data_IF_741706500643
#
_entry.id   IF_741706500643
#
_cell.length_a   1.000
_cell.length_b   1.000
_cell.length_c   1.000
_cell.angle_alpha   90.00
_cell.angle_beta   90.00
_cell.angle_gamma   90.00
#
_symmetry.space_group_name_H-M   'P 1'
#
loop_
_entity.id
_entity.type
_entity.pdbx_description
1 polymer ?
#
# COMPACT_ATOMS: atom_id res chain seq x y z
N UNK A 1 15.01 13.66 -48.81
CA UNK A 1 13.85 13.99 -48.04
C UNK A 1 13.20 12.26 -47.32
N UNK A 2 13.94 11.82 -46.72
CA UNK A 2 14.32 10.60 -46.39
C UNK A 2 14.55 10.42 -44.27
N UNK A 3 15.45 11.49 -44.11
CA UNK A 3 16.34 11.95 -42.81
C UNK A 3 14.91 12.60 -41.56
N UNK A 4 14.07 13.04 -42.15
CA UNK A 4 13.42 13.85 -41.25
C UNK A 4 11.93 12.94 -40.73
N UNK A 5 11.89 11.58 -40.80
CA UNK A 5 10.63 10.37 -40.70
C UNK A 5 11.78 9.96 -39.32
N UNK A 6 12.59 9.62 -39.43
CA UNK A 6 13.36 8.48 -38.39
C UNK A 6 13.62 9.14 -36.91
N UNK A 7 13.45 10.75 -37.22
CA UNK A 7 13.60 11.83 -35.72
C UNK A 7 12.80 11.79 -35.48
N UNK A 8 11.17 11.30 -35.41
CA UNK A 8 9.78 11.70 -35.17
C UNK A 8 9.45 9.92 -34.23
N UNK A 9 9.94 9.20 -35.04
CA UNK A 9 9.93 7.65 -34.34
C UNK A 9 10.37 7.58 -32.73
N UNK A 10 11.44 8.36 -32.70
CA UNK A 10 12.28 8.37 -31.42
C UNK A 10 12.07 9.24 -30.46
N UNK A 11 11.38 10.02 -30.62
CA UNK A 11 10.18 11.33 -29.35
C UNK A 11 9.23 10.79 -28.58
N UNK A 12 8.46 9.57 -29.01
CA UNK A 12 7.60 9.53 -28.22
C UNK A 12 7.68 7.68 -27.40
N UNK A 13 8.71 7.68 -26.85
CA UNK A 13 8.55 6.74 -25.82
C UNK A 13 9.22 7.50 -24.53
N UNK A 14 8.77 8.82 -24.36
CA UNK A 14 8.54 9.17 -22.95
C UNK A 14 7.42 8.50 -22.60
N UNK A 15 7.52 7.66 -21.93
CA UNK A 15 6.06 6.79 -21.18
C UNK A 15 6.37 7.54 -19.79
N UNK A 16 5.77 8.89 -20.22
CA UNK A 16 5.73 9.79 -18.65
C UNK A 16 5.06 9.21 -17.80
N UNK A 17 6.18 8.98 -17.02
CA UNK A 17 5.63 7.59 -15.36
C UNK A 17 4.43 8.31 -15.13
N UNK A 18 2.98 8.26 -15.45
CA UNK A 18 2.06 8.84 -14.70
C UNK A 18 2.12 8.63 -12.86
N UNK A 19 2.12 9.79 -12.54
CA UNK A 19 2.40 10.09 -11.13
C UNK A 19 1.01 9.13 -10.36
N UNK A 20 1.42 8.15 -9.71
CA UNK A 20 0.22 7.39 -9.02
C UNK A 20 -0.98 8.36 -8.27
N UNK A 21 -1.78 8.56 -8.79
CA UNK A 21 -2.63 9.30 -6.97
C UNK A 21 -3.36 8.38 -6.37
N UNK A 22 -2.91 8.96 -5.02
CA UNK A 22 -3.82 8.28 -4.24
C UNK A 22 -3.97 9.43 -2.78
N UNK A 23 -4.93 8.92 -2.24
CA UNK A 23 -5.53 9.83 -0.97
C UNK A 23 -4.65 8.88 0.16
N UNK A 24 -4.70 9.36 1.49
CA UNK A 24 -4.32 8.20 2.95
C UNK A 24 -5.47 9.50 3.77
N UNK A 25 -5.79 9.04 5.03
CA UNK A 25 -6.32 9.14 6.06
C UNK A 25 -6.37 8.23 7.46
N UNK A 26 -6.62 8.98 8.32
CA UNK A 26 -7.09 8.11 9.47
C UNK A 26 -8.51 8.07 9.90
N UNK A 27 -8.76 7.38 10.46
CA UNK A 27 -10.37 7.11 11.13
C UNK A 27 -9.93 6.46 12.73
N UNK A 28 -10.62 6.95 13.79
CA UNK A 28 -10.58 6.39 15.09
C UNK A 28 -12.31 5.60 15.27
N UNK A 29 -12.00 4.22 15.36
CA UNK A 29 -13.50 3.19 15.26
C UNK A 29 -13.49 2.28 16.61
N UNK A 30 -14.65 2.09 16.72
CA UNK A 30 -14.50 0.94 18.59
C UNK A 30 -14.73 -0.37 17.15
N UNK A 31 -13.80 -1.19 17.99
CA UNK A 31 -13.85 -2.67 17.53
C UNK A 31 -14.16 -3.54 18.44
N UNK A 32 -14.95 -5.11 18.65
CA UNK A 32 -14.81 -5.75 19.27
C UNK A 32 -14.83 -7.06 18.94
N UNK A 33 -14.99 -8.61 19.16
CA UNK A 33 -14.94 -9.71 18.89
C UNK A 33 -14.61 -10.45 20.39
N UNK A 34 -16.01 -11.18 20.63
CA UNK A 34 -16.36 -12.30 21.89
C UNK A 34 -15.84 -13.40 21.69
N UNK A 35 -16.08 -14.44 20.55
CA UNK A 35 -15.63 -15.36 20.01
C UNK A 35 -14.83 -15.75 18.89
N UNK A 36 -13.29 -15.06 18.64
CA UNK A 36 -12.56 -15.05 17.84
C UNK A 36 -11.60 -13.67 17.72
N UNK A 37 -10.41 -14.33 17.35
CA UNK A 37 -9.45 -13.49 16.75
C UNK A 37 -9.61 -12.82 15.86
N UNK A 38 -10.95 -12.21 14.99
CA UNK A 38 -11.10 -11.65 14.06
C UNK A 38 -12.84 -11.10 14.02
N UNK A 39 -12.92 -9.81 13.61
CA UNK A 39 -13.94 -9.32 13.08
C UNK A 39 -14.07 -8.03 11.99
N UNK A 40 -15.42 -8.66 11.55
CA UNK A 40 -15.71 -7.50 10.64
C UNK A 40 -15.66 -6.02 10.63
N UNK A 41 -15.33 -4.84 10.37
CA UNK A 41 -15.38 -3.62 10.72
C UNK A 41 -15.32 -2.78 9.62
N UNK A 42 -16.06 -1.51 9.02
CA UNK A 42 -16.64 -0.58 8.44
C UNK A 42 -16.12 0.47 8.86
N UNK A 43 -14.73 0.97 7.64
CA UNK A 43 -13.95 2.12 8.29
C UNK A 43 -14.10 3.31 7.18
N UNK A 44 -14.75 4.08 7.84
CA UNK A 44 -15.19 6.07 6.92
C UNK A 44 -14.29 6.02 6.35
N UNK A 45 -13.91 6.46 5.43
CA UNK A 45 -13.42 7.32 5.07
C UNK A 45 -12.74 8.74 4.98
N UNK A 46 -14.22 9.54 5.26
CA UNK A 46 -14.62 10.74 5.86
C UNK A 46 -14.01 11.92 4.56
N UNK A 47 -14.29 11.14 3.20
CA UNK A 47 -13.55 11.85 1.91
C UNK A 47 -14.93 11.95 1.18
N UNK A 48 -14.91 12.38 0.41
CA UNK A 48 -15.93 12.73 -0.75
C UNK A 48 -15.31 11.98 -2.05
N UNK A 49 -15.37 10.71 -2.73
CA UNK A 49 -15.41 10.64 -3.93
C UNK A 49 -15.91 10.20 -5.10
N UNK A 50 -15.98 11.19 -5.86
CA UNK A 50 -16.41 10.90 -7.11
C UNK A 50 -17.14 9.34 -7.61
N UNK A 51 -16.26 7.88 -7.30
CA UNK A 51 -16.56 6.73 -7.62
C UNK A 51 -15.74 6.22 -6.46
N UNK A 52 -16.32 4.73 -6.43
CA UNK A 52 -15.31 4.04 -5.61
C UNK A 52 -14.08 4.26 -5.95
N UNK A 53 -12.58 4.28 -5.01
CA UNK A 53 -11.88 4.16 -5.36
C UNK A 53 -10.73 2.89 -6.23
N UNK A 54 -9.93 2.53 -6.85
CA UNK A 54 -9.60 1.49 -7.47
C UNK A 54 -8.88 0.29 -6.47
N UNK A 55 -8.22 0.49 -6.06
CA UNK A 55 -7.42 -0.15 -5.07
C UNK A 55 -7.56 0.75 -3.22
N UNK A 56 -7.00 0.02 -1.88
CA UNK A 56 -6.86 0.45 -1.00
C UNK A 56 -6.20 -0.99 0.03
N UNK A 57 -5.72 0.00 0.88
CA UNK A 57 -4.73 -0.88 2.16
C UNK A 57 -5.22 -0.29 3.29
N UNK A 58 -4.93 -0.97 4.81
CA UNK A 58 -5.11 -0.44 5.56
C UNK A 58 -3.72 -0.76 6.11
N UNK A 59 -3.03 0.29 6.37
CA UNK A 59 -1.25 0.21 6.55
C UNK A 59 -1.16 0.41 8.24
N UNK A 60 -2.25 0.62 9.04
CA UNK A 60 -1.47 0.40 10.40
C UNK A 60 -3.04 0.22 11.31
N UNK A 61 -3.54 -0.31 12.29
CA UNK A 61 -4.02 -0.73 13.08
C UNK A 61 -3.80 -0.90 14.52
N UNK A 62 -4.27 0.33 15.10
CA UNK A 62 -3.44 -0.08 16.91
C UNK A 62 -4.44 0.39 17.58
N UNK A 63 -4.46 0.04 19.10
CA UNK A 63 -5.39 1.08 19.90
C UNK A 63 -5.02 2.59 20.37
N UNK A 64 -6.21 3.21 20.47
CA UNK A 64 -5.93 4.64 20.81
C UNK A 64 -5.18 4.83 21.80
N UNK A 65 -5.73 3.95 23.06
CA UNK A 65 -4.71 3.93 24.17
C UNK A 65 -3.73 3.20 24.18
N UNK A 66 -2.16 3.63 24.77
CA UNK A 66 -0.99 3.15 24.23
C UNK A 66 -1.25 1.77 25.04
N UNK A 67 -1.22 2.01 26.52
CA UNK A 67 -1.34 0.43 27.20
C UNK A 67 -1.77 -0.42 26.99
N UNK A 68 -2.90 -0.45 26.07
CA UNK A 68 -3.15 -1.69 25.44
C UNK A 68 -2.26 -2.12 24.38
N UNK A 69 -1.69 -3.31 24.62
CA UNK A 69 -0.27 -4.08 23.65
C UNK A 69 -1.31 -4.80 22.84
N UNK A 70 -2.39 -4.78 22.44
CA UNK A 70 -2.69 -5.27 21.08
C UNK A 70 -2.33 -5.25 19.95
N UNK A 71 -2.01 -6.29 18.74
CA UNK A 71 -1.23 -6.08 17.55
C UNK A 71 -2.49 -6.35 16.46
N UNK A 72 -3.24 -5.24 15.76
CA UNK A 72 -4.12 -6.43 14.85
C UNK A 72 -3.23 -6.34 13.47
N UNK A 73 -3.58 -6.97 12.59
CA UNK A 73 -3.92 -6.94 11.39
C UNK A 73 -5.20 -6.52 10.35
N UNK A 74 -5.22 -6.41 9.27
CA UNK A 74 -6.13 -5.72 8.44
C UNK A 74 -6.32 -5.95 7.51
N UNK A 75 -7.23 -6.58 6.39
CA UNK A 75 -7.23 -7.27 5.02
C UNK A 75 -8.28 -6.25 4.96
N UNK A 76 -8.35 -5.89 3.64
CA UNK A 76 -9.70 -5.16 2.66
C UNK A 76 -10.47 -6.07 1.97
N UNK A 77 -11.36 -6.10 2.36
CA UNK A 77 -12.44 -7.11 1.72
C UNK A 77 -13.33 -6.36 0.82
N UNK A 78 -13.71 -5.40 0.81
CA UNK A 78 -14.69 -4.23 -0.03
C UNK A 78 -14.16 -2.89 -0.31
N UNK A 79 -14.24 -2.61 -1.41
CA UNK A 79 -13.90 -0.80 -1.30
C UNK A 79 -15.18 -0.06 -1.81
N UNK A 80 -15.90 0.78 -0.93
CA UNK A 80 -16.62 1.18 -1.58
C UNK A 80 -16.52 2.79 -1.68
N UNK A 81 -17.77 3.87 -1.87
CA UNK A 81 -17.35 4.85 -2.05
C UNK A 81 -16.94 6.35 -1.46
N UNK A 82 -17.37 5.84 -0.20
CA UNK A 82 -16.75 6.30 1.31
C UNK A 82 -16.77 5.35 2.30
N UNK A 83 -16.28 4.53 2.59
CA UNK A 83 -15.82 3.18 3.36
C UNK A 83 -15.01 2.10 2.63
N UNK A 84 -14.83 1.21 3.40
CA UNK A 84 -13.86 0.36 3.50
C UNK A 84 -14.62 -0.80 4.31
N UNK A 85 -14.60 -2.32 4.26
CA UNK A 85 -15.28 -3.23 5.04
C UNK A 85 -13.87 -4.21 4.77
N UNK A 86 -13.50 -4.47 6.04
CA UNK A 86 -12.39 -4.87 6.51
C UNK A 86 -12.42 -5.74 7.26
N UNK A 87 -11.78 -7.08 7.74
CA UNK A 87 -11.09 -7.95 8.24
C UNK A 87 -10.36 -7.95 9.25
N UNK A 88 -10.69 -7.42 10.54
CA UNK A 88 -9.71 -7.59 11.50
C UNK A 88 -9.15 -8.82 12.25
N UNK A 89 -7.70 -9.06 12.41
CA UNK A 89 -7.42 -9.80 12.80
C UNK A 89 -6.23 -9.82 13.75
N UNK A 90 -6.69 -9.77 15.09
CA UNK A 90 -5.35 -9.82 16.57
C UNK A 90 -4.49 -10.82 16.51
N UNK A 91 -3.36 -10.51 16.50
CA UNK A 91 -2.39 -11.47 16.14
C UNK A 91 -1.55 -11.64 17.34
N UNK A 92 -1.12 -10.91 18.39
CA UNK A 92 -0.63 -10.72 19.64
C UNK A 92 -1.36 -12.13 20.19
N UNK A 93 -2.55 -12.09 20.37
CA UNK A 93 -2.90 -13.33 20.93
C UNK A 93 -3.99 -13.65 20.28
N UNK A 94 -4.40 -15.12 19.50
CA UNK A 94 -5.41 -15.97 19.11
C UNK A 94 -6.59 -15.98 19.76
N UNK A 95 -7.10 -14.89 20.48
CA UNK A 95 -8.20 -14.88 21.20
C UNK A 95 -8.97 -13.89 20.99
N UNK A 96 -10.52 -13.00 21.51
CA UNK A 96 -11.54 -12.26 21.53
C UNK A 96 -10.77 -11.03 22.28
N UNK A 97 -11.28 -10.03 22.01
CA UNK A 97 -11.10 -8.76 22.46
C UNK A 97 -12.45 -8.20 22.95
N UNK A 98 -12.16 -7.40 24.03
CA UNK A 98 -13.77 -6.86 24.63
C UNK A 98 -13.38 -5.02 23.65
N UNK A 99 -14.36 -4.22 23.93
CA UNK A 99 -14.62 -3.22 22.98
C UNK A 99 -13.63 -2.11 23.33
N UNK A 100 -12.48 -1.83 22.24
CA UNK A 100 -11.66 -1.31 22.27
C UNK A 100 -11.37 0.28 21.17
N UNK A 101 -11.27 1.24 21.30
CA UNK A 101 -11.20 2.13 20.13
C UNK A 101 -9.84 1.86 19.39
N UNK A 102 -9.91 1.87 18.32
CA UNK A 102 -8.72 1.59 17.15
C UNK A 102 -8.50 3.06 16.34
N UNK A 103 -7.18 3.46 16.65
CA UNK A 103 -6.66 4.32 15.22
C UNK A 103 -6.19 3.15 14.02
N UNK A 104 -6.71 3.94 13.32
CA UNK A 104 -6.95 3.07 11.82
C UNK A 104 -6.53 4.39 10.62
N UNK A 105 -5.06 3.90 10.21
CA UNK A 105 -4.60 4.24 8.98
C UNK A 105 -5.04 3.83 7.67
N UNK A 106 -5.66 4.74 6.27
CA UNK A 106 -5.58 3.58 5.34
C UNK A 106 -4.93 4.89 3.99
N UNK A 107 -5.03 4.07 3.39
CA UNK A 107 -4.55 4.43 1.94
C UNK A 107 -5.61 3.70 0.73
N UNK A 108 -6.13 4.92 0.06
CA UNK A 108 -6.95 4.49 -1.39
C UNK A 108 -6.33 4.93 -2.68
N UNK A 109 -6.13 4.40 -3.37
CA UNK A 109 -6.08 4.84 -5.10
C UNK A 109 -6.90 4.93 -5.76
N UNK A 110 -6.81 6.19 -6.72
CA UNK A 110 -7.59 6.77 -7.82
C UNK A 110 -8.01 6.16 -8.89
N UNK A 111 -6.92 6.02 -8.87
CA UNK A 111 -6.29 5.55 -10.72
C UNK A 111 -6.13 4.11 -10.51
N UNK A 112 -6.00 3.43 -12.01
CA UNK A 112 -5.48 2.11 -11.59
C UNK A 112 -4.16 1.93 -12.11
N UNK A 113 -3.28 1.74 -11.15
CA UNK A 113 -1.49 1.53 -11.22
C UNK A 113 -1.49 1.11 -12.56
N UNK A 114 -0.67 1.65 -13.58
CA UNK A 114 0.44 1.05 -14.42
C UNK A 114 0.38 -0.03 -14.53
N UNK A 115 0.80 -1.02 -15.49
CA UNK A 115 1.58 -2.15 -15.65
C UNK A 115 2.87 -2.71 -15.27
N UNK A 116 3.57 -1.58 -14.45
CA UNK A 116 4.56 -1.75 -13.99
C UNK A 116 5.02 -1.48 -12.49
N UNK A 117 3.61 -1.75 -11.93
CA UNK A 117 3.53 -1.63 -10.35
C UNK A 117 2.97 -3.33 -10.02
N UNK A 118 3.44 -3.56 -9.13
CA UNK A 118 3.37 -4.96 -8.49
C UNK A 118 1.75 -4.85 -7.55
N UNK A 119 0.77 -5.03 -7.60
CA UNK A 119 0.03 -5.17 -6.87
C UNK A 119 0.05 -6.36 -6.17
N UNK A 120 -0.29 -6.01 -4.66
CA UNK A 120 0.48 -7.37 -3.72
C UNK A 120 -0.79 -7.22 -2.90
N UNK A 121 -0.60 -8.72 -2.13
CA UNK A 121 -1.90 -9.50 -1.44
C UNK A 121 -2.19 -8.50 -0.21
N UNK A 122 -1.24 -7.21 0.25
CA UNK A 122 -2.21 -6.36 1.45
C UNK A 122 -2.41 -4.85 1.12
N UNK A 123 -2.99 -5.24 -0.48
CA UNK A 123 -3.71 -3.94 -0.98
C UNK A 123 -3.16 -2.56 -1.50
N UNK A 124 -1.53 -2.97 -0.93
CA UNK A 124 -0.48 -1.89 -1.57
C UNK A 124 0.38 -1.58 -2.77
N UNK A 125 1.03 -1.05 -3.30
CA UNK A 125 1.34 -1.06 -5.18
C UNK A 125 2.89 -0.92 -4.78
N UNK A 126 3.70 -1.81 -5.34
CA UNK A 126 4.95 -1.71 -5.16
C UNK A 126 5.67 -1.93 -6.74
N UNK A 127 6.36 -1.14 -7.00
CA UNK A 127 7.96 -0.61 -8.06
C UNK A 127 9.24 -0.81 -7.69
N UNK A 128 9.65 -2.13 -8.99
CA UNK A 128 10.74 -2.03 -8.70
C UNK A 128 11.46 -0.79 -9.61
N UNK A 129 12.39 -0.15 -9.19
CA UNK A 129 13.73 0.64 -10.20
C UNK A 129 14.33 -0.49 -10.56
N UNK A 130 15.07 -0.57 -11.67
CA UNK A 130 16.13 -1.37 -12.29
C UNK A 130 17.26 -0.70 -12.64
N UNK A 131 17.59 0.33 -11.44
CA UNK A 131 18.89 0.88 -11.51
C UNK A 131 19.35 1.05 -10.33
N UNK A 132 21.07 1.19 -10.32
CA UNK A 132 22.00 1.32 -9.19
C UNK A 132 21.75 2.63 -8.87
N UNK A 133 21.10 3.39 -7.44
CA UNK A 133 21.71 4.67 -7.10
C UNK A 133 22.09 4.56 -5.32
N UNK A 134 22.11 5.30 -5.23
CA UNK A 134 22.51 6.30 -3.91
C UNK A 134 20.61 5.91 -3.66
N UNK A 135 20.72 6.13 -1.87
CA UNK A 135 19.57 6.04 -1.00
C UNK A 135 18.59 7.02 -1.17
N UNK A 136 19.69 8.86 -1.39
CA UNK A 136 19.09 9.97 -1.17
C UNK A 136 18.37 9.69 -2.97
N UNK A 137 19.08 9.54 -3.62
CA UNK A 137 18.45 9.25 -5.24
C UNK A 137 17.26 8.19 -5.17
N UNK A 138 17.09 7.15 -4.85
CA UNK A 138 16.42 6.36 -4.66
C UNK A 138 14.86 7.02 -3.60
N UNK A 139 14.82 7.84 -2.78
CA UNK A 139 13.94 8.78 -2.25
C UNK A 139 13.59 9.41 -3.06
N UNK A 140 14.54 10.24 -4.06
CA UNK A 140 14.03 11.12 -4.83
C UNK A 140 12.90 11.05 -6.33
N UNK A 141 13.54 9.68 -6.19
CA UNK A 141 13.02 9.17 -7.52
C UNK A 141 11.44 8.56 -7.41
N UNK A 142 11.87 7.84 -6.00
CA UNK A 142 10.70 7.14 -5.67
C UNK A 142 9.10 8.60 -5.38
N UNK A 143 9.77 9.69 -5.04
CA UNK A 143 9.08 10.79 -4.79
C UNK A 143 8.18 11.73 -6.23
N UNK A 144 9.46 11.46 -7.40
CA UNK A 144 8.68 11.24 -8.34
C UNK A 144 7.44 10.48 -8.70
N UNK A 145 7.20 9.89 -8.71
CA UNK A 145 6.55 8.46 -8.72
C UNK A 145 5.24 8.60 -8.42
N UNK A 146 5.34 9.76 -6.81
CA UNK A 146 3.94 9.74 -6.15
C UNK A 146 4.58 9.05 -4.79
N UNK A 147 5.17 8.16 -4.85
CA UNK A 147 5.61 6.74 -3.85
C UNK A 147 6.98 7.23 -3.08
N UNK A 148 7.52 6.09 -1.94
CA UNK A 148 8.34 6.55 -0.96
C UNK A 148 9.21 4.73 -1.72
N UNK A 149 10.68 5.06 -0.59
CA UNK A 149 10.82 3.99 -0.59
C UNK A 149 10.42 2.77 0.26
N UNK A 150 10.06 1.68 0.03
CA UNK A 150 9.92 0.67 0.89
C UNK A 150 10.13 0.50 2.02
N UNK A 151 9.35 0.33 3.24
CA UNK A 151 9.91 0.09 4.75
C UNK A 151 9.60 -1.07 4.94
N UNK A 152 10.66 -1.54 5.94
CA UNK A 152 10.57 -2.78 6.68
C UNK A 152 9.54 -2.54 7.52
N UNK A 153 8.44 -3.25 7.65
CA UNK A 153 7.46 -3.05 8.29
C UNK A 153 6.43 -4.59 8.18
N UNK A 154 6.22 -4.81 9.45
CA UNK A 154 5.41 -6.14 9.34
C UNK A 154 3.86 -6.36 8.47
N UNK A 155 3.65 -5.21 7.81
CA UNK A 155 2.88 -5.39 7.06
C UNK A 155 3.04 -5.57 5.19
N UNK A 156 4.50 -5.32 5.55
CA UNK A 156 5.13 -5.62 4.11
C UNK A 156 6.15 -6.69 3.79
N UNK A 157 6.61 -7.06 5.12
CA UNK A 157 7.19 -8.69 5.63
C UNK A 157 7.53 -9.63 4.25
N UNK A 158 6.33 -10.03 3.73
CA UNK A 158 5.70 -11.22 3.31
C UNK A 158 5.59 -10.89 1.51
N UNK A 159 5.74 -9.75 1.75
CA UNK A 159 5.61 -8.61 0.16
C UNK A 159 7.32 -8.51 -0.36
N UNK A 160 7.55 -7.86 1.07
CA UNK A 160 9.63 -7.77 0.62
C UNK A 160 10.29 -9.16 0.21
N UNK A 161 9.40 -10.46 1.13
CA UNK A 161 9.79 -11.56 0.66
C UNK A 161 9.74 -12.34 -0.79
N UNK A 162 8.54 -12.51 -0.96
CA UNK A 162 8.27 -12.27 -2.31
C UNK A 162 9.16 -11.72 -3.18
N UNK A 163 8.92 -10.35 -3.54
CA UNK A 163 9.62 -9.64 -4.38
C UNK A 163 11.27 -9.80 -4.40
N UNK A 164 11.77 -9.90 -3.08
CA UNK A 164 13.01 -10.68 -3.23
C UNK A 164 13.21 -11.76 -3.74
N UNK A 165 12.69 -12.88 -3.47
CA UNK A 165 12.49 -14.49 -4.18
C UNK A 165 12.19 -14.53 -5.71
N UNK A 166 11.20 -13.52 -5.99
CA UNK A 166 10.97 -13.02 -7.63
C UNK A 166 12.05 -12.23 -8.60
N UNK A 167 12.67 -11.01 -7.92
CA UNK A 167 13.00 -10.33 -8.36
C UNK A 167 15.00 -10.60 -8.53
N UNK A 168 15.24 -11.34 -7.29
CA UNK A 168 16.79 -11.41 -7.06
C UNK A 168 17.38 -12.91 -8.02
N UNK A 169 16.47 -13.74 -7.99
CA UNK A 169 17.46 -14.78 -8.94
C UNK A 169 17.23 -13.67 -10.79
N UNK A 170 16.75 -13.05 -11.26
CA UNK A 170 16.66 -12.57 -12.51
C UNK A 170 17.79 -11.43 -12.56
N UNK A 171 17.84 -10.38 -11.42
CA UNK A 171 18.58 -9.09 -11.34
C UNK A 171 19.90 -9.27 -10.73
N UNK A 172 20.04 -10.28 -9.65
CA UNK A 172 21.31 -10.00 -9.03
C UNK A 172 21.86 -8.62 -8.22
N UNK A 173 20.83 -7.71 -8.13
CA UNK A 173 21.01 -6.68 -7.49
C UNK A 173 20.33 -6.72 -5.97
N UNK A 174 21.35 -5.41 -5.79
CA UNK A 174 20.58 -4.65 -4.30
C UNK A 174 20.28 -3.67 -4.42
N UNK A 175 18.71 -3.97 -3.62
CA UNK A 175 17.67 -2.75 -3.68
C UNK A 175 17.95 -2.24 -2.15
N UNK A 176 17.78 -0.40 -2.16
CA UNK A 176 16.98 0.14 -1.02
C UNK A 176 15.64 0.01 -0.38
N UNK A 177 15.84 -0.41 0.78
CA UNK A 177 14.69 -0.18 2.06
C UNK A 177 14.86 0.60 2.76
N UNK A 178 14.65 1.40 3.28
CA UNK A 178 14.28 2.48 4.55
C UNK A 178 13.87 1.54 5.55
#
# INVERSE_FOLDING_TARGET
MLFISVMLLLLLNNAFAEKLKFQRGTTEDFSYSLTSSKAKLTVGLMTCFSSPPKNAAVTLVRPTDASLQHRFKAKVLQIFSDSLSIELERVDVHSSWEWIELKIEWIVYLENAGSDWFEASNGLLYKYIPIRMSYEKAKTECKKLGAWVVVHASTNETVLTQMHNELVPAIKLRYWVG
#
